data_IF_691253010105
#
_entry.id   IF_691253010105
#
_cell.length_a   1.000
_cell.length_b   1.000
_cell.length_c   1.000
_cell.angle_alpha   90.00
_cell.angle_beta   90.00
_cell.angle_gamma   90.00
#
_symmetry.space_group_name_H-M   'P 1'
#
loop_
_entity.id
_entity.type
_entity.pdbx_description
1 polymer ?
#
# COMPACT_ATOMS: atom_id res chain seq x y z
N UNK A 1 5.19 1.11 19.16
CA UNK A 1 5.22 -0.23 18.58
C UNK A 1 6.02 0.15 17.34
N UNK A 2 7.07 -0.51 17.24
CA UNK A 2 8.45 0.05 16.35
C UNK A 2 8.18 -0.74 15.71
N UNK A 3 8.56 -0.81 14.13
CA UNK A 3 8.35 -1.66 13.35
C UNK A 3 9.91 -1.91 13.00
N UNK A 4 9.95 -2.88 12.54
CA UNK A 4 11.55 -4.03 12.21
C UNK A 4 11.57 -3.47 10.92
N UNK A 5 12.92 -2.97 10.44
CA UNK A 5 13.50 -2.56 9.34
C UNK A 5 13.20 -3.42 8.63
N UNK A 6 12.91 -5.00 8.70
CA UNK A 6 12.39 -6.13 7.42
C UNK A 6 11.19 -5.86 7.31
N UNK A 7 10.13 -5.18 8.03
CA UNK A 7 8.90 -4.91 7.86
C UNK A 7 8.74 -3.50 7.54
N UNK A 8 9.26 -2.79 7.38
CA UNK A 8 9.47 -1.36 7.02
C UNK A 8 9.85 -1.87 5.22
N UNK A 9 10.71 -2.27 4.83
CA UNK A 9 11.47 -2.91 3.89
C UNK A 9 10.00 -3.53 2.85
N UNK A 10 9.63 -4.39 3.41
CA UNK A 10 8.68 -5.11 3.42
C UNK A 10 7.00 -4.11 2.67
N UNK A 11 7.11 -3.60 3.52
CA UNK A 11 5.93 -2.60 3.54
C UNK A 11 6.20 -1.10 2.33
N UNK A 12 7.30 -0.98 1.89
CA UNK A 12 7.99 -0.20 1.12
C UNK A 12 7.90 -1.12 -0.70
N UNK A 13 8.46 -1.98 -0.25
CA UNK A 13 8.11 -2.77 -1.65
C UNK A 13 6.70 -3.35 -1.88
N UNK A 14 5.59 -3.53 -1.15
CA UNK A 14 4.86 -3.88 -1.53
C UNK A 14 3.71 -2.29 -2.15
N UNK A 15 4.32 -1.13 -1.54
CA UNK A 15 3.78 0.08 -2.34
C UNK A 15 4.06 0.50 -3.60
N UNK A 16 5.28 0.08 -3.34
CA UNK A 16 6.03 -0.40 -4.92
C UNK A 16 5.49 -0.48 -6.01
N UNK A 17 5.11 -2.19 -5.77
CA UNK A 17 4.31 -3.23 -6.58
C UNK A 17 3.18 -2.31 -7.14
N UNK A 18 2.13 -2.44 -5.79
CA UNK A 18 0.88 -1.86 -6.23
C UNK A 18 0.43 -0.30 -6.70
N UNK A 19 1.74 0.30 -6.60
CA UNK A 19 2.01 1.85 -7.44
C UNK A 19 2.68 1.57 -8.86
N UNK A 20 3.41 0.47 -8.90
CA UNK A 20 3.88 0.03 -10.20
C UNK A 20 2.74 -0.72 -11.25
N UNK A 21 1.72 -0.99 -10.71
CA UNK A 21 0.36 -1.57 -11.70
C UNK A 21 -0.89 -0.30 -11.77
N UNK A 22 -0.72 0.85 -11.28
CA UNK A 22 -0.84 2.17 -11.27
C UNK A 22 -0.83 3.14 -12.92
N UNK A 23 -1.45 3.42 -13.28
CA UNK A 23 -0.99 3.93 -14.75
C UNK A 23 -0.47 5.40 -14.09
N UNK A 24 0.19 6.09 -14.80
CA UNK A 24 1.16 7.21 -14.75
C UNK A 24 0.21 8.47 -14.27
N UNK A 25 -0.89 8.44 -15.42
CA UNK A 25 -1.91 9.23 -14.99
C UNK A 25 -2.68 9.65 -13.71
N UNK A 26 -2.86 8.68 -13.27
CA UNK A 26 -3.52 8.38 -11.97
C UNK A 26 -2.56 8.09 -10.46
N UNK A 27 -1.26 8.30 -11.01
CA UNK A 27 -0.22 8.25 -9.89
C UNK A 27 -0.24 9.21 -9.35
N UNK A 28 -1.38 10.02 -8.63
CA UNK A 28 -1.22 10.92 -8.12
C UNK A 28 -0.55 11.03 -6.39
N UNK A 29 0.10 11.97 -5.91
CA UNK A 29 0.54 11.93 -4.22
C UNK A 29 -0.22 11.82 -3.64
N UNK A 30 -1.81 11.80 -4.08
CA UNK A 30 -2.76 11.21 -2.80
C UNK A 30 -3.09 10.22 -2.63
N UNK A 31 -2.66 8.99 -4.46
CA UNK A 31 -3.28 7.74 -4.33
C UNK A 31 -2.07 7.16 -3.65
N UNK A 32 -0.80 7.74 -3.43
CA UNK A 32 0.38 6.76 -3.09
C UNK A 32 0.36 7.04 -1.31
N UNK A 33 0.03 8.47 -0.65
CA UNK A 33 -0.26 8.06 0.20
C UNK A 33 -1.44 7.51 0.99
N UNK A 34 -2.51 7.39 0.10
CA UNK A 34 -3.59 6.69 0.75
C UNK A 34 -3.65 4.90 0.42
N UNK A 35 -2.75 4.45 -0.15
CA UNK A 35 -2.04 3.08 -0.34
C UNK A 35 -1.11 2.64 0.90
N UNK A 36 0.04 3.92 0.79
CA UNK A 36 0.94 3.70 1.91
C UNK A 36 -0.20 3.66 3.44
N UNK A 37 -0.89 3.92 3.49
CA UNK A 37 -2.15 4.35 4.90
C UNK A 37 -2.44 2.77 4.81
N UNK A 38 -3.27 2.41 3.68
CA UNK A 38 -3.58 0.79 3.65
C UNK A 38 -2.70 -0.26 3.87
N UNK A 39 -1.32 0.13 3.59
CA UNK A 39 -0.32 -1.00 4.06
C UNK A 39 0.12 -0.53 5.92
N UNK A 40 -0.23 0.79 6.23
CA UNK A 40 0.22 0.91 7.77
C UNK A 40 -0.66 0.26 8.86
N UNK A 41 -2.04 0.29 7.51
CA UNK A 41 -3.36 -0.14 8.53
C UNK A 41 -3.27 -2.15 8.64
N UNK A 42 -2.81 -2.28 7.38
CA UNK A 42 -3.11 -3.66 6.94
C UNK A 42 -1.83 -4.56 8.52
N UNK A 43 -0.57 -3.73 8.53
CA UNK A 43 0.41 -3.85 9.46
C UNK A 43 -0.32 -4.17 10.61
N UNK A 44 -0.51 -2.66 11.19
CA UNK A 44 -1.09 -2.43 12.73
C UNK A 44 -2.27 -3.76 12.79
N UNK A 45 -3.18 -4.03 11.63
CA UNK A 45 -3.81 -5.90 12.13
C UNK A 45 -3.11 -6.85 12.10
N UNK A 46 -2.19 -6.83 11.94
CA UNK A 46 -1.00 -8.17 11.85
C UNK A 46 -0.52 -8.60 10.68
N UNK A 47 -0.81 -7.99 9.44
CA UNK A 47 -0.57 -8.50 8.49
C UNK A 47 1.31 -8.09 7.98
N UNK A 48 1.98 -9.00 8.47
CA UNK A 48 3.12 -8.37 8.45
C UNK A 48 4.50 -8.94 6.84
N UNK A 49 3.36 -9.70 6.14
CA UNK A 49 3.97 -10.48 5.09
C UNK A 49 4.06 -9.75 4.00
N UNK A 50 4.55 -9.91 2.65
CA UNK A 50 4.79 -8.86 1.77
C UNK A 50 3.06 -9.43 1.20
N UNK A 51 3.13 -10.45 0.80
CA UNK A 51 1.79 -11.04 0.31
C UNK A 51 0.61 -9.97 1.01
N UNK A 52 0.41 -10.44 2.06
CA UNK A 52 -0.54 -10.00 2.62
C UNK A 52 -0.53 -8.37 2.87
N UNK A 53 -0.13 -7.64 2.85
CA UNK A 53 0.21 -6.21 2.65
C UNK A 53 -0.08 -5.46 1.28
N UNK A 54 0.46 -6.39 0.08
CA UNK A 54 0.43 -6.33 -1.52
C UNK A 54 -1.18 -7.08 -1.23
N UNK A 55 -1.72 -7.95 -1.08
CA UNK A 55 -2.82 -8.12 -1.31
C UNK A 55 -4.14 -6.94 -0.40
N UNK A 56 -3.70 -6.88 0.79
CA UNK A 56 -4.79 -5.98 1.19
C UNK A 56 -4.71 -4.30 0.57
N UNK A 57 -3.35 -3.88 -0.06
CA UNK A 57 -2.96 -2.78 -0.91
C UNK A 57 -4.02 -2.43 -2.38
N UNK A 58 -3.52 -3.74 -2.73
CA UNK A 58 -4.43 -4.18 -4.31
C UNK A 58 -6.15 -4.07 -3.99
N UNK A 59 -6.40 -4.80 -3.49
CA UNK A 59 -7.97 -4.53 -3.12
C UNK A 59 -8.35 -3.40 -2.65
N UNK A 60 -7.97 -2.44 -2.04
CA UNK A 60 -8.51 -1.43 -1.42
C UNK A 60 -8.06 -0.10 -2.79
N UNK A 61 -7.00 -0.67 -3.42
CA UNK A 61 -6.48 0.61 -4.73
C UNK A 61 -7.56 1.03 -5.84
N UNK A 62 -8.56 -0.13 -5.75
CA UNK A 62 -9.59 0.21 -6.91
C UNK A 62 -10.76 1.33 -6.44
N UNK A 63 -10.69 1.36 -4.69
CA UNK A 63 -11.73 2.24 -4.14
C UNK A 63 -10.87 3.59 -4.09
N UNK A 64 -9.82 3.06 -3.51
CA UNK A 64 -9.17 4.79 -3.36
C UNK A 64 -8.75 5.97 -4.79
N UNK A 65 -8.83 4.59 -5.96
CA UNK A 65 -8.86 5.49 -7.18
C UNK A 65 -10.08 5.63 -7.46
N UNK A 66 -11.10 5.69 -7.09
CA UNK A 66 -12.85 5.98 -7.21
C UNK A 66 -12.94 7.04 -6.35
N UNK A 67 -12.30 6.94 -4.93
CA UNK A 67 -12.85 8.34 -4.06
C UNK A 67 -11.66 9.64 -4.59
N UNK A 68 -10.52 9.37 -5.40
CA UNK A 68 -9.51 10.34 -5.77
C UNK A 68 -10.18 10.71 -7.30
N UNK A 69 -11.02 10.30 -8.20
CA UNK A 69 -11.46 10.39 -8.99
C UNK A 69 -12.44 11.60 -9.43
#
# INVERSE_FOLDING_TARGET
MQYSSELIHTMRQALETVMASVPAHQSVFGLKAAVAECILKAAAHGHTSYDGLETAASDQLQAIIAMLT
#
